data_IF_944417708267
#
_entry.id   IF_944417708267
#
_cell.length_a   1.000
_cell.length_b   1.000
_cell.length_c   1.000
_cell.angle_alpha   90.00
_cell.angle_beta   90.00
_cell.angle_gamma   90.00
#
_symmetry.space_group_name_H-M   'P 1'
#
loop_
_entity.id
_entity.type
_entity.pdbx_description
1 polymer ?
#
# COMPACT_ATOMS: atom_id res chain seq x y z
N UNK A 1 -14.57 7.21 55.82
CA UNK A 1 -13.94 6.51 54.34
C UNK A 1 -14.36 5.05 53.68
N UNK A 2 -15.36 4.91 52.76
CA UNK A 2 -16.00 3.44 52.19
C UNK A 2 -15.22 3.06 51.63
N UNK A 3 -14.08 1.30 51.87
CA UNK A 3 -13.63 0.59 51.23
C UNK A 3 -14.01 0.09 49.77
N UNK A 4 -15.40 0.04 49.85
CA UNK A 4 -16.42 -0.36 48.03
C UNK A 4 -15.77 1.00 47.24
N UNK A 5 -15.49 1.70 47.15
CA UNK A 5 -15.14 2.60 46.51
C UNK A 5 -13.56 3.05 45.65
N UNK A 6 -12.72 2.29 46.62
CA UNK A 6 -11.21 1.99 46.32
C UNK A 6 -11.25 0.96 45.03
N UNK A 7 -12.34 -0.20 44.97
CA UNK A 7 -12.03 -1.25 44.02
C UNK A 7 -12.26 -0.78 42.66
N UNK A 8 -13.20 0.08 43.00
CA UNK A 8 -13.91 0.06 41.28
C UNK A 8 -12.83 1.30 40.28
N UNK A 9 -11.78 1.92 41.45
CA UNK A 9 -10.81 2.83 40.15
C UNK A 9 -9.54 2.08 40.21
N UNK A 10 -9.36 1.02 40.46
CA UNK A 10 -8.09 0.00 39.58
C UNK A 10 -8.21 -0.58 38.53
N UNK A 11 -9.28 -0.88 38.37
CA UNK A 11 -10.27 -1.73 36.88
C UNK A 11 -9.47 -0.79 35.85
N UNK A 12 -9.63 0.58 35.70
CA UNK A 12 -9.66 1.23 34.49
C UNK A 12 -8.16 1.16 33.96
N UNK A 13 -6.59 0.88 34.39
CA UNK A 13 -5.41 1.38 34.26
C UNK A 13 -4.98 0.35 32.87
N UNK A 14 -5.12 -0.46 32.94
CA UNK A 14 -4.62 -1.55 31.95
C UNK A 14 -4.84 -1.41 30.39
N UNK A 15 -5.75 -0.93 29.68
CA UNK A 15 -5.55 -0.71 28.06
C UNK A 15 -5.09 0.14 27.48
N UNK A 16 -4.02 0.66 28.62
CA UNK A 16 -3.10 1.79 27.60
C UNK A 16 -2.05 1.01 26.42
N UNK A 17 -2.29 0.78 25.29
CA UNK A 17 -0.85 0.92 24.43
C UNK A 17 -0.56 -0.34 23.86
N UNK A 18 -1.25 -1.52 23.58
CA UNK A 18 -0.89 -2.48 22.91
C UNK A 18 -1.47 -1.98 21.19
N UNK A 19 -1.11 -1.09 20.72
CA UNK A 19 -1.21 -0.60 19.18
C UNK A 19 -0.26 -0.08 18.40
N UNK A 20 0.82 -0.45 18.87
CA UNK A 20 1.53 0.30 17.24
C UNK A 20 1.57 -1.24 17.00
N UNK A 21 1.05 -1.12 15.88
CA UNK A 21 0.97 -2.16 14.52
C UNK A 21 2.05 -1.31 14.15
N UNK A 22 3.59 -2.24 14.02
CA UNK A 22 4.58 -2.24 13.45
C UNK A 22 4.33 -2.38 11.39
N UNK A 23 3.99 -1.06 11.07
CA UNK A 23 4.45 -1.26 9.81
C UNK A 23 5.74 -1.67 9.47
N UNK A 24 5.86 -2.48 9.02
CA UNK A 24 7.24 -3.80 9.23
C UNK A 24 7.83 -2.60 8.17
N UNK A 25 8.61 -2.56 8.31
CA UNK A 25 9.92 -1.69 7.22
C UNK A 25 9.41 -1.87 6.03
N UNK A 26 8.47 -1.31 5.14
CA UNK A 26 8.49 -1.24 3.80
C UNK A 26 9.81 -1.45 3.48
N UNK A 27 10.95 -1.93 3.20
CA UNK A 27 12.08 -2.59 2.00
C UNK A 27 11.42 -1.57 1.30
N UNK A 28 11.85 -0.49 0.85
CA UNK A 28 11.79 0.53 -0.45
C UNK A 28 11.78 -0.70 -1.39
N UNK A 29 10.52 -1.33 -2.07
CA UNK A 29 10.86 -1.99 -2.85
C UNK A 29 11.50 -1.46 -4.64
N UNK A 30 12.79 -1.13 -4.41
CA UNK A 30 12.90 -0.15 -5.70
C UNK A 30 12.69 -0.72 -6.91
N UNK A 31 11.29 0.26 -7.70
CA UNK A 31 10.79 0.03 -8.69
C UNK A 31 11.54 -0.67 -9.59
N UNK A 32 11.81 -1.57 -10.32
CA UNK A 32 12.12 -2.31 -11.47
C UNK A 32 11.34 -1.94 -12.53
N UNK A 33 12.53 -1.67 -13.54
CA UNK A 33 12.14 -1.21 -15.06
C UNK A 33 11.51 -2.99 -15.65
N UNK A 34 9.88 -2.86 -15.79
CA UNK A 34 9.26 -4.52 -16.46
C UNK A 34 8.89 -3.85 -18.14
N UNK A 35 9.45 -4.85 -18.38
CA UNK A 35 9.29 -5.28 -20.33
C UNK A 35 8.45 -5.76 -20.35
N UNK A 36 7.60 -5.24 -21.15
CA UNK A 36 5.87 -5.67 -21.81
C UNK A 36 5.95 -7.16 -22.26
N UNK A 37 5.16 -8.28 -21.39
CA UNK A 37 4.71 -9.19 -21.64
C UNK A 37 5.79 -10.28 -21.03
N UNK A 38 6.79 -9.55 -20.07
CA UNK A 38 7.45 -10.51 -18.80
C UNK A 38 6.32 -11.27 -17.93
N UNK A 39 6.40 -12.19 -17.39
CA UNK A 39 5.17 -12.78 -16.80
C UNK A 39 5.45 -11.95 -15.08
N UNK A 40 4.25 -11.46 -14.75
CA UNK A 40 4.07 -11.03 -13.36
C UNK A 40 3.28 -11.91 -12.29
N UNK A 41 3.95 -12.50 -11.75
CA UNK A 41 2.68 -13.15 -10.25
C UNK A 41 2.15 -12.26 -9.10
N UNK A 42 1.26 -11.70 -10.10
CA UNK A 42 0.72 -10.40 -9.20
C UNK A 42 -0.60 -11.42 -8.79
N UNK A 43 -0.54 -10.99 -7.49
CA UNK A 43 -1.70 -11.59 -6.30
C UNK A 43 -2.51 -10.46 -5.61
N UNK A 44 -2.38 -9.21 -5.36
CA UNK A 44 -3.03 -8.10 -5.09
C UNK A 44 -2.31 -6.95 -5.50
N UNK A 45 -3.25 -6.05 -6.40
CA UNK A 45 -2.45 -4.69 -6.63
C UNK A 45 -2.50 -3.95 -5.30
N UNK A 46 -1.94 -3.07 -4.99
CA UNK A 46 -1.72 -2.62 -3.52
C UNK A 46 -1.93 -0.96 -4.16
N UNK A 47 -1.57 -0.22 -4.94
CA UNK A 47 -0.99 0.26 -5.39
C UNK A 47 -0.97 0.99 -7.08
N UNK A 48 -1.64 1.82 -7.84
CA UNK A 48 -1.16 2.69 -8.62
C UNK A 48 -1.05 4.18 -8.90
N UNK A 49 0.85 4.19 -9.54
CA UNK A 49 0.11 5.66 -9.61
C UNK A 49 1.05 6.08 -10.67
N UNK A 50 0.62 7.63 -11.27
CA UNK A 50 1.01 7.64 -12.19
C UNK A 50 0.78 9.43 -12.32
N UNK A 51 1.74 10.13 -13.12
CA UNK A 51 1.90 11.46 -13.09
C UNK A 51 0.01 12.18 -13.95
N UNK A 52 -0.64 12.84 -12.96
CA UNK A 52 -1.74 13.49 -13.44
C UNK A 52 -1.18 14.70 -14.52
N UNK A 53 -2.03 14.62 -15.59
CA UNK A 53 -2.21 14.97 -16.62
C UNK A 53 -3.86 15.19 -17.33
N UNK A 54 -4.11 16.35 -17.98
CA UNK A 54 -5.05 16.46 -18.84
C UNK A 54 -4.69 16.02 -20.58
N UNK A 55 -3.78 15.98 -21.03
CA UNK A 55 -3.63 15.50 -22.39
C UNK A 55 -3.57 13.54 -22.54
N UNK A 56 -4.05 13.29 -23.36
CA UNK A 56 -4.08 12.24 -23.85
C UNK A 56 -2.63 11.83 -23.96
N UNK A 57 -1.70 11.38 -23.71
CA UNK A 57 0.16 10.91 -24.07
C UNK A 57 -0.04 9.97 -23.27
N UNK A 58 1.65 8.95 -23.54
CA UNK A 58 2.22 8.20 -22.99
C UNK A 58 2.86 8.69 -22.01
N UNK A 59 2.59 7.95 -20.61
CA UNK A 59 3.10 8.32 -19.09
C UNK A 59 3.78 7.03 -18.76
N UNK A 60 4.83 7.39 -17.77
CA UNK A 60 5.43 6.50 -16.96
C UNK A 60 4.30 6.25 -15.30
N UNK A 61 4.06 5.30 -15.30
CA UNK A 61 3.39 4.74 -13.96
C UNK A 61 3.78 3.68 -13.16
N UNK A 62 3.78 3.56 -11.67
CA UNK A 62 4.66 2.70 -10.83
C UNK A 62 3.12 1.64 -10.01
N UNK A 63 3.96 0.50 -10.05
CA UNK A 63 2.53 -0.62 -9.85
C UNK A 63 3.22 -0.64 -8.68
N UNK A 64 2.41 -1.05 -7.55
CA UNK A 64 3.27 -1.89 -6.25
C UNK A 64 1.84 -2.62 -6.19
N UNK A 65 2.65 -4.14 -6.01
CA UNK A 65 1.71 -5.34 -5.41
C UNK A 65 2.35 -6.26 -4.92
N UNK A 66 1.63 -7.33 -4.17
CA UNK A 66 1.67 -8.41 -3.21
C UNK A 66 2.08 -9.66 -4.37
N UNK A 67 3.48 -10.24 -4.32
CA UNK A 67 3.92 -10.89 -5.12
C UNK A 67 2.92 -12.20 -4.88
N UNK A 68 2.56 -13.09 -5.92
CA UNK A 68 1.71 -14.31 -5.26
C UNK A 68 2.71 -15.51 -4.77
N UNK A 69 3.29 -15.91 -5.67
CA UNK A 69 4.48 -16.91 -5.36
C UNK A 69 5.43 -16.67 -3.77
N UNK A 70 6.04 -15.26 -4.21
CA UNK A 70 6.48 -15.22 -2.13
C UNK A 70 6.31 -14.18 -1.37
N UNK A 71 4.74 -13.93 -1.73
CA UNK A 71 3.68 -13.11 -0.54
C UNK A 71 4.55 -11.80 -0.29
N UNK A 72 5.57 -11.20 -0.87
CA UNK A 72 6.13 -9.99 -0.77
C UNK A 72 5.72 -8.85 -1.40
N UNK A 73 5.79 -7.40 -0.78
CA UNK A 73 5.85 -6.66 -1.29
C UNK A 73 6.70 -6.47 -2.66
N UNK A 74 6.11 -5.97 -4.10
CA UNK A 74 7.13 -5.68 -5.40
C UNK A 74 6.56 -4.47 -5.79
N UNK A 75 7.51 -4.18 -6.55
CA UNK A 75 7.44 -2.30 -7.25
C UNK A 75 8.09 -2.39 -8.81
N UNK A 76 6.74 -2.28 -9.55
CA UNK A 76 7.53 -2.32 -10.91
C UNK A 76 7.05 -0.83 -11.53
N UNK A 77 8.09 -0.04 -12.53
CA UNK A 77 7.97 0.92 -13.43
C UNK A 77 7.71 0.70 -15.11
N UNK A 78 6.69 1.51 -15.34
CA UNK A 78 6.27 0.94 -16.96
C UNK A 78 5.69 2.49 -17.32
N UNK A 79 5.14 1.97 -19.19
CA UNK A 79 4.91 3.23 -19.41
C UNK A 79 3.32 2.62 -20.41
N UNK A 80 2.26 3.64 -20.28
CA UNK A 80 0.80 3.12 -20.55
C UNK A 80 0.68 4.54 -20.64
N UNK A 81 -0.56 4.39 -21.95
CA UNK A 81 -1.47 5.93 -21.84
C UNK A 81 -1.99 6.16 -20.81
N UNK A 82 -2.11 7.64 -20.63
CA UNK A 82 -2.83 8.77 -19.13
C UNK A 82 -4.09 8.23 -19.22
N UNK A 83 -4.64 8.38 -17.99
CA UNK A 83 -6.06 8.00 -17.68
C UNK A 83 -6.41 9.19 -18.32
N UNK A 84 -6.50 10.42 -18.86
CA UNK A 84 -6.63 11.50 -19.68
C UNK A 84 -7.19 10.37 -20.97
N UNK A 85 -6.64 9.69 -21.56
CA UNK A 85 -7.00 8.92 -22.49
C UNK A 85 -8.51 7.78 -22.27
N UNK A 86 -8.79 7.74 -21.64
CA UNK A 86 -9.51 6.68 -21.10
C UNK A 86 -11.14 7.28 -21.51
N UNK A 87 -11.15 8.65 -21.36
CA UNK A 87 -12.44 9.19 -21.97
C UNK A 87 -12.97 9.89 -23.40
N UNK A 88 -12.10 8.97 -24.34
CA UNK A 88 -12.35 9.38 -25.39
C UNK A 88 -13.01 8.13 -26.52
N UNK A 89 -14.06 7.54 -25.66
CA UNK A 89 -14.58 6.29 -25.83
C UNK A 89 -15.81 7.04 -26.72
#
# INVERSE_FOLDING_TARGET
>A
MNMRTLLITTALACTAFTGLAQAASSSTSQAKPYEYGMPLHVGKVVALTEPSTTDCKVVTADMKYIDSVSGKPSEITYRKLSDACSYQN
#
